data_IF_562510127441
#
_entry.id   IF_562510127441
#
_cell.length_a   1.000
_cell.length_b   1.000
_cell.length_c   1.000
_cell.angle_alpha   90.00
_cell.angle_beta   90.00
_cell.angle_gamma   90.00
#
_symmetry.space_group_name_H-M   'P 1'
#
loop_
_entity.id
_entity.type
_entity.pdbx_description
1 polymer ?
#
# COMPACT_ATOMS: atom_id res chain seq x y z
N UNK A 1 -7.55 -23.79 -17.85
CA UNK A 1 -5.94 -23.84 -17.15
C UNK A 1 -5.27 -22.41 -17.19
N UNK A 2 -6.10 -22.05 -15.99
CA UNK A 2 -5.67 -20.81 -15.49
C UNK A 2 -4.48 -20.19 -15.67
N UNK A 3 -3.87 -19.56 -16.18
CA UNK A 3 -2.71 -19.34 -16.14
C UNK A 3 -1.92 -18.26 -16.41
N UNK A 4 -2.69 -17.20 -16.71
CA UNK A 4 -2.93 -15.87 -16.62
C UNK A 4 -3.53 -14.96 -15.44
N UNK A 5 -3.42 -15.18 -14.55
CA UNK A 5 -3.97 -14.60 -13.22
C UNK A 5 -2.71 -13.60 -12.79
N UNK A 6 -1.76 -13.79 -13.12
CA UNK A 6 -0.53 -12.82 -12.49
C UNK A 6 -0.22 -11.69 -13.36
N UNK A 7 -1.42 -11.06 -13.77
CA UNK A 7 -1.40 -9.29 -14.51
C UNK A 7 -0.57 -9.06 -13.48
N UNK A 8 0.06 -8.30 -13.69
CA UNK A 8 0.51 -6.81 -12.90
C UNK A 8 -0.12 -5.37 -12.49
N UNK A 9 -1.49 -5.72 -13.22
CA UNK A 9 -2.88 -4.86 -12.65
C UNK A 9 -3.35 -5.33 -11.74
N UNK A 10 -3.27 -6.83 -11.84
CA UNK A 10 -4.06 -7.78 -10.37
C UNK A 10 -3.47 -7.24 -8.82
N UNK A 11 -2.26 -7.64 -8.91
CA UNK A 11 -1.04 -7.17 -7.83
C UNK A 11 -0.45 -5.53 -7.65
N UNK A 12 -1.11 -4.79 -8.44
CA UNK A 12 -1.04 -3.26 -8.55
C UNK A 12 -2.79 -2.93 -7.67
N UNK A 13 -3.99 -3.84 -8.02
CA UNK A 13 -4.95 -3.82 -7.05
C UNK A 13 -5.12 -4.17 -5.69
N UNK A 14 -4.26 -5.47 -5.77
CA UNK A 14 -4.16 -5.63 -4.34
C UNK A 14 -3.23 -5.30 -3.10
N UNK A 15 -2.19 -4.65 -4.07
CA UNK A 15 -1.38 -3.64 -2.80
C UNK A 15 -2.12 -1.96 -2.41
N UNK A 16 -3.01 -1.95 -3.44
CA UNK A 16 -3.82 -0.87 -3.72
C UNK A 16 -4.70 -0.75 -2.27
N UNK A 17 -5.48 -2.36 -2.19
CA UNK A 17 -6.25 -2.41 -0.83
C UNK A 17 -5.57 -2.33 -0.13
N UNK A 18 -4.34 -3.49 0.40
CA UNK A 18 -3.55 -3.31 1.73
C UNK A 18 -3.27 -2.17 2.16
N UNK A 19 -2.91 -1.22 0.98
CA UNK A 19 -2.78 0.32 1.53
C UNK A 19 -3.57 0.56 2.08
N UNK A 20 -4.89 0.35 1.67
CA UNK A 20 -6.34 1.09 1.84
C UNK A 20 -6.80 1.08 3.69
N UNK A 21 -6.66 -0.62 3.43
CA UNK A 21 -6.77 -1.51 4.77
C UNK A 21 -5.49 -0.34 6.27
N UNK A 22 -4.52 -0.55 5.45
CA UNK A 22 -3.78 0.40 6.41
C UNK A 22 -3.89 1.72 6.86
N UNK A 23 -4.23 2.44 5.86
CA UNK A 23 -4.98 3.75 6.45
C UNK A 23 -5.95 3.95 7.31
N UNK A 24 -7.11 2.66 6.87
CA UNK A 24 -8.13 2.43 7.94
C UNK A 24 -7.83 2.40 9.41
N UNK A 25 -7.25 1.05 9.40
CA UNK A 25 -6.72 0.92 10.77
C UNK A 25 -5.61 1.66 11.13
N UNK A 26 -5.02 2.64 10.81
CA UNK A 26 -4.18 3.83 11.01
C UNK A 26 -5.23 4.63 11.62
N UNK A 27 -6.43 5.46 11.19
CA UNK A 27 -6.78 6.21 11.45
C UNK A 27 -8.12 5.49 12.67
N UNK A 28 -8.63 4.52 12.92
CA UNK A 28 -9.05 3.88 13.71
C UNK A 28 -7.87 3.67 15.17
N UNK A 29 -6.92 3.83 14.83
CA UNK A 29 -6.05 3.51 16.13
C UNK A 29 -5.98 5.38 16.40
N UNK A 30 -5.15 6.11 15.51
CA UNK A 30 -5.43 7.75 16.27
C UNK A 30 -6.72 7.57 17.24
N UNK A 31 -7.69 7.22 16.44
CA UNK A 31 -9.19 7.25 17.25
C UNK A 31 -9.16 6.58 18.62
N UNK A 32 -8.77 5.92 19.27
CA UNK A 32 -8.38 5.06 20.65
C UNK A 32 -7.59 5.62 21.32
N UNK A 33 -7.74 6.26 22.37
CA UNK A 33 -7.10 6.48 23.57
C UNK A 33 -6.77 5.08 24.96
N UNK A 34 -5.75 5.10 24.99
CA UNK A 34 -4.55 5.76 24.67
C UNK A 34 -4.12 5.30 23.55
N UNK A 35 -3.36 6.44 22.30
CA UNK A 35 -2.35 6.00 21.13
C UNK A 35 -1.11 5.02 21.39
N UNK A 36 -1.15 3.74 21.14
CA UNK A 36 -0.57 3.39 20.93
C UNK A 36 0.72 3.58 19.50
N UNK A 37 1.72 4.84 20.56
CA UNK A 37 2.43 5.62 19.34
C UNK A 37 3.73 4.55 18.47
N UNK A 38 4.23 3.33 19.15
CA UNK A 38 4.88 2.42 18.83
C UNK A 38 3.99 2.08 17.40
N UNK A 39 3.07 1.14 17.59
CA UNK A 39 2.19 0.64 16.97
C UNK A 39 1.51 1.26 15.61
N UNK A 40 1.54 2.81 15.83
CA UNK A 40 1.21 3.71 14.88
C UNK A 40 2.10 3.82 14.20
N UNK A 41 3.87 4.24 14.85
CA UNK A 41 4.92 4.40 13.88
C UNK A 41 5.42 3.23 13.05
N UNK A 42 4.44 1.70 13.44
CA UNK A 42 5.05 0.70 12.54
C UNK A 42 4.22 0.83 11.48
N UNK A 43 2.84 0.84 11.69
CA UNK A 43 1.35 1.09 10.46
C UNK A 43 2.18 2.21 9.54
N UNK A 44 2.13 3.14 9.76
CA UNK A 44 2.56 4.44 9.32
C UNK A 44 4.30 4.13 8.41
N UNK A 45 5.29 3.41 8.72
CA UNK A 45 6.21 3.02 7.70
C UNK A 45 5.64 1.46 7.15
N UNK A 46 4.94 0.88 7.26
CA UNK A 46 4.53 -0.35 6.72
C UNK A 46 3.82 0.51 5.58
N UNK A 47 2.65 1.40 5.46
CA UNK A 47 1.93 2.17 4.65
C UNK A 47 2.74 3.05 3.65
N UNK A 48 4.00 3.49 4.08
CA UNK A 48 5.30 4.04 3.44
C UNK A 48 5.86 3.03 2.45
N UNK A 49 6.08 2.02 2.87
CA UNK A 49 6.54 1.17 1.93
C UNK A 49 5.58 0.57 0.87
N UNK A 50 4.38 0.45 1.16
CA UNK A 50 3.18 -0.03 0.32
C UNK A 50 3.18 0.88 -0.70
N UNK A 51 3.04 2.43 -0.20
CA UNK A 51 3.11 3.04 -1.35
C UNK A 51 4.33 3.48 -2.14
N UNK A 52 5.32 3.26 -1.71
CA UNK A 52 6.73 3.24 -2.94
C UNK A 52 6.60 1.98 -3.65
N UNK A 53 6.10 0.47 -3.30
CA UNK A 53 5.81 -0.62 -4.12
C UNK A 53 5.26 -0.29 -5.14
N UNK A 54 3.50 0.33 -4.43
CA UNK A 54 2.48 0.88 -5.65
C UNK A 54 3.28 1.63 -6.70
N UNK A 55 3.99 3.08 -6.39
CA UNK A 55 4.69 3.50 -7.46
C UNK A 55 5.16 3.53 -8.36
N UNK A 56 6.63 2.49 -7.59
CA UNK A 56 7.43 1.73 -8.49
C UNK A 56 6.69 0.67 -9.39
N UNK A 57 5.47 -0.24 -9.69
CA UNK A 57 4.83 -0.60 -10.20
C UNK A 57 4.30 -0.03 -11.18
N UNK A 58 3.59 0.87 -10.96
CA UNK A 58 3.11 2.20 -11.91
C UNK A 58 4.06 2.70 -12.91
N UNK A 59 4.95 2.91 -12.26
CA UNK A 59 6.22 3.60 -13.32
C UNK A 59 6.76 2.50 -14.15
N UNK A 60 6.91 1.28 -13.80
CA UNK A 60 7.25 0.26 -14.80
C UNK A 60 6.18 0.04 -15.34
N UNK A 61 4.62 0.13 -15.37
CA UNK A 61 3.56 -0.23 -16.77
C UNK A 61 3.93 1.09 -17.31
N UNK A 62 3.66 2.25 -16.40
CA UNK A 62 3.70 3.73 -17.32
C UNK A 62 5.21 3.85 -17.81
N UNK A 63 5.28 3.88 -18.88
CA UNK A 63 6.52 4.22 -19.95
C UNK A 63 6.89 5.59 -19.86
N UNK A 64 8.26 5.97 -19.14
CA UNK A 64 8.76 7.12 -18.80
C UNK A 64 8.54 8.22 -19.09
N UNK A 65 7.45 8.95 -18.73
CA UNK A 65 6.87 10.32 -18.57
C UNK A 65 7.58 11.29 -17.40
N UNK A 66 8.69 10.86 -17.00
CA UNK A 66 8.78 11.71 -15.59
C UNK A 66 10.70 12.25 -15.89
N UNK A 67 11.06 12.41 -16.85
CA UNK A 67 12.36 12.77 -16.71
C UNK A 67 12.73 14.53 -17.13
#
# INVERSE_FOLDING_TARGET
>A
MDEQLHSLPRRLIELRMEHADLNAMIDRLVERAPVDELALQRLKKRRLVLRDIIARLEANTEPDDLA
#
